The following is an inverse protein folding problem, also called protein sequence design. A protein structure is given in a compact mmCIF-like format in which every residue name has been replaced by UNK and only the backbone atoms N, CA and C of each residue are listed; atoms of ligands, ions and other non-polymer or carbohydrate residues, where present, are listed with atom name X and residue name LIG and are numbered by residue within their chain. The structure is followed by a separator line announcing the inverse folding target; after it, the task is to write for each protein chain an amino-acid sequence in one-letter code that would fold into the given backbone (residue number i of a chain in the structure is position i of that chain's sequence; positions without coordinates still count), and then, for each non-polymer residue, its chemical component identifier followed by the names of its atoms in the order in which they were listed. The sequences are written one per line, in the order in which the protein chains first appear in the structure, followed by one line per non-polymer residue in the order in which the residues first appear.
data_IF_038342260572
#
_entry.id   IF_038342260572
#
_cell.length_a   1.000
_cell.length_b   1.000
_cell.length_c   1.000
_cell.angle_alpha   90.00
_cell.angle_beta   90.00
_cell.angle_gamma   90.00
#
_symmetry.space_group_name_H-M   'P 1'
#
loop_
_entity.id
_entity.type
_entity.pdbx_description
1 polymer ?
#
# COMPACT_ATOMS: atom_id res chain seq x y z
N UNK A 1 -8.28 -2.20 -3.74
CA UNK A 1 -7.32 -3.06 -3.46
C UNK A 1 -6.91 -3.91 -4.94
N UNK A 2 -5.93 -3.59 -5.46
CA UNK A 2 -5.89 -3.90 -6.87
C UNK A 2 -4.85 -5.26 -7.32
N UNK A 3 -5.34 -6.28 -7.51
CA UNK A 3 -4.76 -7.54 -8.35
C UNK A 3 -4.23 -6.94 -9.49
N UNK A 4 -2.66 -7.69 -9.48
CA UNK A 4 -1.75 -7.32 -10.89
C UNK A 4 -2.31 -8.48 -11.51
N UNK A 5 -3.22 -7.76 -12.78
CA UNK A 5 -3.91 -9.13 -13.87
C UNK A 5 -2.99 -8.58 -14.69
N UNK A 6 -1.62 -9.06 -15.09
CA UNK A 6 -0.83 -8.80 -15.99
C UNK A 6 -0.72 -9.13 -17.73
N UNK A 7 -2.36 -11.07 -17.34
CA UNK A 7 -2.80 -11.38 -18.52
C UNK A 7 -3.86 -10.66 -19.18
N UNK A 8 -4.55 -9.77 -18.26
CA UNK A 8 -5.75 -9.00 -19.14
C UNK A 8 -5.55 -7.86 -19.51
N UNK A 9 -3.57 -7.48 -19.77
CA UNK A 9 -3.45 -6.45 -20.18
C UNK A 9 -3.82 -6.32 -21.91
N UNK A 10 -4.10 -6.95 -22.63
CA UNK A 10 -4.89 -7.05 -23.93
C UNK A 10 -6.16 -6.78 -23.99
N UNK A 11 -7.04 -7.51 -23.69
CA UNK A 11 -8.22 -7.09 -23.27
C UNK A 11 -8.75 -6.07 -22.92
N UNK A 12 -7.83 -5.42 -21.71
CA UNK A 12 -7.76 -4.28 -21.26
C UNK A 12 -7.72 -3.62 -22.12
N UNK A 13 -6.57 -3.41 -22.84
CA UNK A 13 -6.30 -2.20 -23.83
C UNK A 13 -7.04 -2.02 -25.37
N UNK A 14 -8.27 -3.44 -25.87
CA UNK A 14 -8.90 -3.54 -26.81
C UNK A 14 -9.97 -3.00 -25.88
N UNK A 15 -10.19 -2.90 -24.80
CA UNK A 15 -11.89 -2.80 -24.59
C UNK A 15 -11.70 -0.57 -24.12
N UNK A 16 -10.59 -0.39 -24.03
CA UNK A 16 -9.98 1.21 -23.78
C UNK A 16 -10.09 1.75 -25.20
N UNK A 17 -9.67 1.25 -26.31
CA UNK A 17 -9.45 1.23 -27.64
C UNK A 17 -11.17 1.54 -28.44
N UNK A 18 -12.23 0.74 -27.78
CA UNK A 18 -13.62 0.63 -28.53
C UNK A 18 -14.28 1.79 -27.60
N UNK A 19 -13.98 2.11 -26.64
CA UNK A 19 -14.28 3.27 -25.86
C UNK A 19 -13.57 5.15 -25.72
N UNK A 20 -12.38 4.40 -26.78
CA UNK A 20 -12.11 6.10 -26.40
C UNK A 20 -11.26 6.64 -25.10
N UNK A 21 -11.07 5.37 -24.63
CA UNK A 21 -10.23 5.50 -23.14
C UNK A 21 -8.60 5.33 -23.30
N UNK A 22 -7.73 5.07 -24.20
CA UNK A 22 -6.56 4.29 -24.27
C UNK A 22 -5.27 5.62 -24.27
N UNK A 23 -5.60 6.38 -24.11
CA UNK A 23 -4.27 7.59 -23.63
C UNK A 23 -5.08 8.26 -22.45
N UNK A 24 -6.02 7.85 -21.75
CA UNK A 24 -6.98 7.87 -20.60
C UNK A 24 -8.12 8.98 -20.20
N UNK A 25 -9.11 7.63 -19.12
CA UNK A 25 -10.47 8.02 -19.30
C UNK A 25 -11.26 7.28 -18.15
N UNK A 26 -12.41 7.36 -18.19
CA UNK A 26 -13.22 6.37 -17.08
C UNK A 26 -14.54 5.63 -18.14
N UNK A 27 -15.05 4.66 -17.63
CA UNK A 27 -16.12 3.62 -18.03
C UNK A 27 -16.47 3.45 -16.94
N UNK A 28 -18.16 3.30 -17.08
CA UNK A 28 -18.76 2.52 -16.37
C UNK A 28 -19.82 1.50 -17.42
N UNK A 29 -19.78 0.44 -17.04
CA UNK A 29 -20.16 -0.99 -18.01
C UNK A 29 -20.70 -2.03 -16.78
N UNK A 30 -21.75 -2.49 -17.53
CA UNK A 30 -22.02 -3.72 -17.27
C UNK A 30 -21.09 -4.87 -17.31
N UNK A 31 -20.87 -5.79 -16.32
CA UNK A 31 -19.80 -7.00 -16.57
C UNK A 31 -20.42 -7.87 -15.90
N UNK A 32 -20.11 -9.67 -15.84
CA UNK A 32 -20.10 -10.44 -15.17
C UNK A 32 -19.14 -11.10 -14.30
N UNK A 33 -19.42 -11.60 -13.15
CA UNK A 33 -18.71 -12.45 -12.49
C UNK A 33 -18.72 -14.29 -13.06
N UNK A 34 -17.41 -14.75 -12.84
CA UNK A 34 -17.80 -15.99 -13.44
C UNK A 34 -16.50 -16.89 -12.16
N UNK A 35 -16.80 -18.02 -11.68
CA UNK A 35 -15.88 -18.99 -11.18
C UNK A 35 -15.36 -19.63 -12.36
N UNK A 36 -13.81 -19.66 -12.20
CA UNK A 36 -12.88 -20.67 -12.45
C UNK A 36 -12.27 -21.77 -11.58
N UNK A 37 -13.16 -22.69 -11.89
CA UNK A 37 -12.51 -23.91 -10.52
C UNK A 37 -10.83 -24.46 -11.26
N UNK A 38 -10.86 -24.18 -12.24
CA UNK A 38 -9.78 -25.17 -13.18
C UNK A 38 -9.12 -23.82 -12.67
N UNK A 39 -8.73 -22.77 -12.90
CA UNK A 39 -7.67 -21.61 -12.63
C UNK A 39 -6.35 -22.64 -11.75
N UNK A 40 -5.20 -22.73 -12.58
CA UNK A 40 -3.87 -23.28 -11.53
C UNK A 40 -3.51 -22.89 -10.28
N UNK A 41 -3.72 -21.44 -10.26
CA UNK A 41 -3.46 -20.79 -9.00
C UNK A 41 -4.34 -20.52 -8.09
N UNK A 42 -5.47 -20.61 -8.07
CA UNK A 42 -6.57 -20.39 -7.29
C UNK A 42 -7.68 -21.31 -7.36
N UNK A 43 -8.14 -22.11 -7.38
CA UNK A 43 -9.68 -23.06 -7.61
C UNK A 43 -10.66 -22.58 -7.26
N UNK A 44 -10.90 -21.13 -6.20
CA UNK A 44 -11.90 -20.24 -5.63
C UNK A 44 -11.79 -18.67 -6.32
N UNK A 45 -11.03 -18.88 -7.57
CA UNK A 45 -10.45 -17.60 -8.53
C UNK A 45 -11.99 -16.63 -9.29
N UNK A 46 -12.42 -15.61 -9.27
CA UNK A 46 -13.78 -15.05 -9.66
C UNK A 46 -12.96 -14.24 -10.66
N UNK A 47 -13.58 -14.42 -11.98
CA UNK A 47 -12.95 -13.62 -12.80
C UNK A 47 -14.01 -12.25 -12.94
N UNK A 48 -13.27 -11.30 -13.15
CA UNK A 48 -14.40 -10.08 -13.37
C UNK A 48 -14.46 -9.67 -15.32
N UNK A 49 -15.65 -10.32 -15.99
CA UNK A 49 -16.24 -10.40 -17.43
C UNK A 49 -16.77 -9.26 -17.95
N UNK A 50 -16.41 -7.98 -18.73
CA UNK A 50 -17.10 -7.19 -19.72
C UNK A 50 -16.86 -7.40 -21.04
N UNK A 51 -18.06 -6.81 -21.50
CA UNK A 51 -18.24 -7.65 -23.14
C UNK A 51 -18.21 -9.19 -23.26
N UNK A 52 -18.27 -9.76 -22.36
CA UNK A 52 -17.53 -11.15 -22.70
C UNK A 52 -16.00 -11.50 -22.52
N UNK A 53 -15.21 -10.43 -22.36
CA UNK A 53 -13.75 -10.37 -22.12
C UNK A 53 -13.28 -10.42 -20.90
N UNK A 54 -12.87 -11.29 -20.26
CA UNK A 54 -11.78 -11.04 -19.14
C UNK A 54 -11.05 -10.53 -18.63
N UNK A 55 -11.39 -8.96 -18.30
CA UNK A 55 -10.40 -8.46 -17.85
C UNK A 55 -9.45 -8.33 -16.26
N UNK A 56 -10.11 -9.28 -15.86
CA UNK A 56 -9.66 -9.51 -14.28
C UNK A 56 -9.79 -10.45 -13.46
N UNK A 57 -9.33 -10.64 -12.37
CA UNK A 57 -9.84 -11.47 -10.97
C UNK A 57 -10.19 -10.51 -10.09
N UNK A 58 -11.24 -10.92 -8.81
CA UNK A 58 -11.82 -10.32 -7.61
C UNK A 58 -10.57 -10.99 -6.59
N UNK A 59 -10.26 -9.96 -5.94
CA UNK A 59 -9.49 -10.06 -4.97
C UNK A 59 -9.23 -11.80 -4.06
N UNK A 60 -8.82 -12.60 -3.94
CA UNK A 60 -8.56 -13.88 -3.28
C UNK A 60 -9.71 -13.80 -1.93
N UNK A 61 -9.45 -12.83 -1.23
CA UNK A 61 -9.69 -12.66 -0.25
C UNK A 61 -11.44 -12.26 -0.35
N UNK A 62 -11.83 -11.79 -1.14
CA UNK A 62 -13.08 -11.31 -1.82
C UNK A 62 -14.14 -12.45 -2.88
N UNK A 63 -13.00 -13.02 -3.60
CA UNK A 63 -13.43 -14.13 -4.28
C UNK A 63 -14.19 -15.04 -3.64
N UNK A 64 -13.80 -15.90 -2.10
CA UNK A 64 -14.24 -16.85 -1.52
C UNK A 64 -15.57 -16.17 -0.95
N UNK A 65 -15.43 -14.86 -0.85
CA UNK A 65 -16.93 -14.48 0.05
C UNK A 65 -18.16 -14.25 -1.11
N UNK A 66 -18.23 -14.13 -2.46
CA UNK A 66 -18.69 -14.03 -3.65
C UNK A 66 -19.58 -15.10 -3.41
N UNK A 67 -20.69 -15.47 -2.96
CA UNK A 67 -22.03 -16.57 -3.54
C UNK A 67 -22.40 -15.87 -4.99
N UNK A 68 -21.59 -17.20 -5.33
CA UNK A 68 -21.62 -17.93 -7.12
C UNK A 68 -21.19 -19.11 -7.32
N UNK A 69 -22.04 -20.06 -8.07
CA UNK A 69 -21.86 -21.30 -8.12
C UNK A 69 -21.02 -21.38 -9.39
N UNK A 70 -20.08 -22.65 -9.49
CA UNK A 70 -19.61 -23.04 -10.82
C UNK A 70 -20.13 -23.20 -11.61
N UNK A 71 -19.87 -22.36 -13.01
CA UNK A 71 -21.15 -22.37 -13.95
C UNK A 71 -21.80 -21.55 -14.08
N UNK A 72 -21.97 -20.68 -12.92
CA UNK A 72 -23.00 -19.43 -12.81
C UNK A 72 -22.33 -18.42 -13.32
N UNK A 73 -23.10 -17.14 -13.80
CA UNK A 73 -22.39 -16.19 -14.26
C UNK A 73 -23.23 -15.18 -13.61
N UNK A 74 -22.94 -13.92 -12.57
CA UNK A 74 -23.40 -13.11 -11.83
C UNK A 74 -23.19 -11.55 -12.68
N UNK A 75 -24.41 -10.68 -12.69
CA UNK A 75 -24.18 -9.69 -13.49
C UNK A 75 -23.59 -8.96 -12.15
N UNK A 76 -22.76 -7.58 -12.78
CA UNK A 76 -22.18 -6.89 -12.10
C UNK A 76 -22.14 -4.93 -12.66
N UNK A 77 -22.14 -4.25 -12.21
CA UNK A 77 -21.50 -3.00 -12.26
C UNK A 77 -20.43 -2.99 -12.29
N UNK A 78 -19.22 -2.20 -13.08
CA UNK A 78 -18.21 -2.77 -13.24
C UNK A 78 -17.73 -1.25 -13.67
N UNK A 79 -16.56 -0.33 -12.95
CA UNK A 79 -15.91 1.16 -13.03
C UNK A 79 -14.84 0.83 -13.75
N UNK A 80 -14.08 1.35 -14.64
CA UNK A 80 -12.68 0.92 -15.14
C UNK A 80 -12.30 2.44 -15.48
N UNK A 81 -10.75 2.79 -14.95
CA UNK A 81 -10.15 3.98 -15.18
C UNK A 81 -8.68 3.43 -15.79
N UNK A 82 -8.69 4.20 -16.88
CA UNK A 82 -7.51 3.84 -17.77
C UNK A 82 -6.53 5.26 -17.64
N UNK A 83 -5.10 5.18 -17.66
CA UNK A 83 -3.82 6.00 -17.87
C UNK A 83 -2.88 5.35 -18.66
N UNK A 84 -2.12 6.42 -19.49
CA UNK A 84 -1.23 5.93 -20.65
C UNK A 84 -0.27 6.24 -19.52
N UNK A 85 0.35 5.77 -19.15
CA UNK A 85 1.80 6.00 -18.33
C UNK A 85 2.74 5.64 -19.48
N UNK A 86 4.17 6.25 -19.25
CA UNK A 86 5.77 5.88 -19.88
C UNK A 86 5.81 4.23 -19.96
N UNK A 87 5.17 3.21 -19.34
CA UNK A 87 5.36 2.12 -19.24
C UNK A 87 4.14 1.27 -20.20
N UNK A 88 3.49 2.08 -20.47
CA UNK A 88 1.73 1.59 -21.03
C UNK A 88 1.03 1.74 -20.83
N UNK A 89 -0.12 1.63 -21.02
CA UNK A 89 -1.29 1.64 -20.93
C UNK A 89 -1.66 0.90 -19.38
N UNK A 90 -2.28 1.42 -18.40
CA UNK A 90 -2.50 1.06 -17.07
C UNK A 90 -4.03 1.61 -16.69
N UNK A 91 -4.81 0.00 -16.02
CA UNK A 91 -5.68 0.15 -15.98
C UNK A 91 -6.41 -0.22 -14.48
N UNK A 92 -7.42 0.46 -13.25
CA UNK A 92 -7.95 -0.19 -13.30
C UNK A 92 -9.37 0.05 -12.43
N UNK A 93 -9.95 -1.45 -12.15
CA UNK A 93 -10.89 -2.06 -12.48
C UNK A 93 -11.82 -2.09 -11.02
N UNK A 94 -13.14 -1.38 -10.97
CA UNK A 94 -13.58 -1.76 -9.39
C UNK A 94 -15.03 -2.69 -10.33
N UNK A 95 -15.20 -3.34 -9.29
CA UNK A 95 -17.02 -4.37 -9.43
C UNK A 95 -17.48 -4.15 -8.28
N UNK A 96 -19.08 -3.73 -8.76
CA UNK A 96 -20.00 -3.64 -7.43
C UNK A 96 -20.51 -5.30 -7.45
N UNK A 97 -19.81 -5.54 -5.89
CA UNK A 97 -20.55 -6.65 -5.33
C UNK A 97 -21.63 -6.58 -4.65
N UNK A 98 -22.48 -5.57 -4.19
CA UNK A 98 -23.69 -5.28 -3.10
C UNK A 98 -24.64 -5.26 -4.45
N UNK A 99 -25.96 -5.18 -3.71
CA UNK A 99 -27.69 -5.12 -4.44
C UNK A 99 -27.69 -3.78 -4.29
N UNK A 100 -28.20 -3.31 -5.51
CA UNK A 100 -28.55 -2.15 -5.29
C UNK A 100 -27.73 -1.28 -6.98
N UNK A 101 -27.81 0.12 -7.00
CA UNK A 101 -27.09 1.23 -7.48
C UNK A 101 -25.75 1.11 -7.01
N UNK A 102 -24.67 0.96 -7.61
CA UNK A 102 -23.38 1.66 -6.84
C UNK A 102 -22.87 3.22 -6.46
N UNK A 103 -22.73 3.01 -5.38
CA UNK A 103 -22.02 4.23 -4.34
C UNK A 103 -20.68 4.18 -4.65
N UNK A 104 -19.97 4.22 -5.49
CA UNK A 104 -18.61 4.28 -5.98
C UNK A 104 -18.15 5.46 -4.92
N UNK A 105 -16.85 5.01 -4.39
CA UNK A 105 -15.35 5.92 -4.25
C UNK A 105 -14.81 7.13 -4.89
N UNK A 106 -14.97 6.34 -6.07
CA UNK A 106 -14.02 7.30 -7.58
C UNK A 106 -15.00 7.41 -8.34
N UNK A 107 -14.82 8.91 -9.21
CA UNK A 107 -15.75 9.22 -10.43
C UNK A 107 -14.78 9.40 -11.33
N UNK A 108 -15.33 10.37 -12.27
CA UNK A 108 -14.98 10.52 -13.49
C UNK A 108 -14.14 11.56 -13.15
N UNK A 109 -14.55 12.80 -12.16
CA UNK A 109 -13.69 13.44 -11.65
C UNK A 109 -12.98 13.83 -10.81
N UNK A 110 -13.28 12.45 -9.48
CA UNK A 110 -12.78 12.18 -8.43
C UNK A 110 -11.97 10.46 -8.76
N UNK A 111 -10.85 10.66 -9.59
CA UNK A 111 -10.03 9.51 -10.19
C UNK A 111 -9.37 8.95 -9.12
N UNK A 112 -9.03 7.28 -9.14
CA UNK A 112 -8.14 7.01 -8.55
C UNK A 112 -6.62 7.17 -9.13
N UNK A 113 -5.50 7.45 -8.05
CA UNK A 113 -4.49 7.09 -8.63
C UNK A 113 -3.57 5.64 -8.95
N UNK A 114 -3.60 5.68 -10.22
CA UNK A 114 -3.11 4.65 -11.53
C UNK A 114 -1.96 4.40 -11.46
N UNK A 115 -1.05 5.88 -11.34
CA UNK A 115 0.49 5.34 -11.41
C UNK A 115 0.97 4.84 -9.67
N UNK A 116 2.24 4.22 -10.03
CA UNK A 116 2.50 4.12 -8.57
C UNK A 116 3.40 5.32 -7.65
N UNK A 117 3.61 6.54 -8.71
CA UNK A 117 4.19 7.48 -7.75
C UNK A 117 2.91 8.43 -7.49
N UNK A 118 1.77 8.12 -8.26
CA UNK A 118 0.61 8.89 -7.55
C UNK A 118 -0.36 8.61 -6.51
N UNK A 119 -0.07 6.80 -6.27
CA UNK A 119 -0.21 6.09 -5.12
C UNK A 119 0.15 6.62 -3.97
N UNK A 120 1.75 7.10 -4.30
CA UNK A 120 2.81 7.03 -3.21
C UNK A 120 2.27 8.50 -2.69
N UNK A 121 2.20 9.63 -3.89
CA UNK A 121 1.99 10.81 -3.25
C UNK A 121 0.08 10.75 -2.65
N UNK A 122 -0.21 10.50 -3.02
CA UNK A 122 -2.12 10.10 -2.34
C UNK A 122 -1.61 9.83 -1.04
N UNK A 123 -0.90 9.04 -0.66
CA UNK A 123 -0.99 8.17 0.24
C UNK A 123 0.13 9.04 1.23
N UNK A 124 1.01 9.58 0.93
CA UNK A 124 1.62 10.94 1.89
C UNK A 124 0.75 11.99 2.20
N UNK A 125 -0.02 12.70 1.33
CA UNK A 125 -0.99 13.76 1.57
C UNK A 125 -1.94 12.98 2.38
N UNK A 126 -2.47 11.54 2.41
CA UNK A 126 -3.40 11.16 3.60
C UNK A 126 -3.00 11.02 4.77
N UNK A 127 -1.55 10.83 5.02
CA UNK A 127 -0.96 10.79 6.25
C UNK A 127 -0.71 12.09 6.48
N UNK A 128 -0.51 13.10 5.91
CA UNK A 128 -0.16 14.92 6.29
C UNK A 128 -1.38 15.37 6.62
N UNK A 129 -2.43 14.66 5.79
CA UNK A 129 -3.85 15.02 6.23
C UNK A 129 -4.25 14.63 7.93
N UNK A 130 -3.85 13.28 7.86
CA UNK A 130 -4.80 12.67 8.98
C UNK A 130 -3.81 13.26 10.59
N UNK A 131 -2.41 13.79 10.00
CA UNK A 131 -1.84 14.35 11.26
C UNK A 131 -2.35 15.85 11.80
N UNK A 132 -2.41 16.53 10.67
CA UNK A 132 -2.54 17.63 10.93
C UNK A 132 -4.10 17.84 11.19
N UNK A 133 -5.62 17.27 11.03
CA UNK A 133 -6.61 17.17 11.27
C UNK A 133 -6.64 16.23 12.98
N UNK A 134 -5.18 15.50 12.96
CA UNK A 134 -5.35 14.86 14.65
C UNK A 134 -5.28 16.08 15.88
N UNK A 135 -3.94 16.77 15.53
CA UNK A 135 -3.51 17.92 16.08
C UNK A 135 -3.96 19.17 15.90
N UNK A 136 -5.27 19.01 15.01
CA UNK A 136 -6.22 20.69 15.11
C UNK A 136 -7.48 20.69 15.74
N UNK A 137 -7.46 19.08 16.08
CA UNK A 137 -8.75 18.64 16.39
C UNK A 137 -8.74 18.98 17.93
N UNK A 138 -7.16 18.69 19.12
CA UNK A 138 -6.64 19.04 19.94
C UNK A 138 -7.46 17.70 20.60
N UNK A 139 -7.44 17.95 22.32
CA UNK A 139 -7.67 16.78 23.07
C UNK A 139 -6.87 15.43 23.12
N UNK A 140 -7.15 14.38 23.91
CA UNK A 140 -6.43 13.56 23.90
C UNK A 140 -5.57 12.87 22.42
N UNK A 141 -7.08 12.94 21.72
CA UNK A 141 -5.99 12.63 20.08
C UNK A 141 -4.63 13.50 19.64
N UNK A 142 -5.10 14.87 20.11
CA UNK A 142 -3.93 15.82 19.64
C UNK A 142 -2.75 15.19 20.48
N UNK A 143 -2.55 15.03 22.05
CA UNK A 143 -1.61 14.41 22.54
C UNK A 143 -1.30 13.33 22.34
N UNK A 144 -1.68 12.11 21.87
CA UNK A 144 -1.38 11.11 21.36
C UNK A 144 -0.38 11.19 20.03
N UNK A 145 -0.74 12.12 18.92
CA UNK A 145 -0.44 12.58 18.35
C UNK A 145 1.55 13.27 18.06
N UNK A 146 1.04 14.52 19.45
CA UNK A 146 2.33 15.32 19.65
C UNK A 146 3.50 14.25 20.53
N UNK A 147 3.62 13.21 20.94
CA UNK A 147 4.56 12.23 21.35
C UNK A 147 5.03 11.91 20.43
N UNK A 148 4.94 11.16 19.09
CA UNK A 148 5.28 11.22 18.26
C UNK A 148 6.04 12.10 17.08
N UNK A 149 5.93 13.51 17.79
CA UNK A 149 6.57 14.58 17.05
C UNK A 149 8.04 14.81 16.89
N UNK A 150 8.82 15.08 16.17
CA UNK A 150 10.20 15.29 16.55
C UNK A 150 10.72 16.56 15.30
N UNK A 151 11.23 17.66 15.66
CA UNK A 151 11.29 18.42 15.07
C UNK A 151 10.13 19.13 14.33
N UNK A 152 9.39 18.96 14.35
CA UNK A 152 8.07 19.34 14.49
C UNK A 152 7.52 18.31 13.02
N UNK A 153 8.19 17.03 12.80
CA UNK A 153 7.18 16.27 11.51
C UNK A 153 6.99 14.87 12.96
N UNK A 154 6.11 14.44 12.59
CA UNK A 154 5.31 12.90 13.17
C UNK A 154 6.16 11.91 12.04
N UNK A 155 6.61 11.15 13.20
CA UNK A 155 7.45 10.03 12.53
C UNK A 155 6.76 9.38 11.33
N UNK A 156 5.30 8.74 11.52
CA UNK A 156 4.76 8.20 10.40
C UNK A 156 5.16 9.39 9.10
N UNK A 157 5.28 10.50 9.01
CA UNK A 157 5.53 11.57 7.91
C UNK A 157 6.64 10.95 7.23
N UNK A 158 7.94 10.01 7.82
CA UNK A 158 9.11 10.52 7.26
C UNK A 158 9.30 8.80 6.58
N UNK A 159 8.28 8.05 6.30
CA UNK A 159 9.04 6.85 5.55
C UNK A 159 8.92 7.14 4.04
N UNK A 160 8.06 7.83 3.57
CA UNK A 160 8.64 8.76 1.80
C UNK A 160 9.54 9.31 1.69
N UNK A 161 9.83 10.36 2.70
CA UNK A 161 11.20 11.36 2.29
C UNK A 161 12.44 9.93 2.69
N UNK A 162 11.80 9.25 4.15
CA UNK A 162 13.38 8.43 3.91
C UNK A 162 13.56 7.20 2.53
N UNK A 163 12.63 6.43 1.85
CA UNK A 163 12.80 6.35 1.16
C UNK A 163 13.28 6.60 -0.11
N UNK A 164 12.55 8.40 -0.78
CA UNK A 164 12.92 9.13 -1.56
C UNK A 164 15.06 9.63 -1.24
N UNK A 165 15.31 9.90 -0.11
CA UNK A 165 16.76 9.93 0.03
C UNK A 165 17.46 8.99 -0.01
N UNK A 166 16.94 7.52 -0.31
CA UNK A 166 17.85 6.49 -0.03
C UNK A 166 17.85 5.96 -1.82
N UNK A 167 16.51 6.45 -2.54
CA UNK A 167 16.85 5.79 -4.11
C UNK A 167 17.66 7.31 -4.41
N UNK A 168 17.71 8.07 -3.96
CA UNK A 168 18.54 9.69 -4.38
C UNK A 168 20.41 9.03 -3.89
N UNK A 169 20.59 7.83 -3.39
CA UNK A 169 21.93 7.75 -2.91
C UNK A 169 22.32 8.93 -1.73
N UNK A 170 21.55 9.87 -0.84
CA UNK A 170 21.41 10.41 0.07
C UNK A 170 21.63 9.69 1.12
N UNK A 171 22.56 8.61 1.97
CA UNK A 171 22.25 8.07 2.82
C UNK A 171 22.52 8.11 3.68
N UNK A 172 23.27 9.00 4.43
CA UNK A 172 23.87 10.19 5.71
C UNK A 172 22.44 10.75 5.66
N UNK A 173 21.67 11.41 4.88
CA UNK A 173 20.64 12.42 5.08
C UNK A 173 19.32 11.48 5.91
N UNK A 174 19.19 10.05 4.95
CA UNK A 174 18.49 8.95 4.69
C UNK A 174 18.18 8.65 6.60
N UNK A 175 19.72 8.49 7.33
CA UNK A 175 19.68 8.44 8.26
C UNK A 175 19.14 8.88 9.28
N UNK A 176 19.57 10.23 9.22
CA UNK A 176 19.17 11.41 10.08
C UNK A 176 17.63 11.48 9.94
N UNK A 177 16.95 10.73 9.11
CA UNK A 177 15.36 11.28 9.29
C UNK A 177 15.20 9.16 10.05
N UNK A 178 15.93 8.56 9.70
CA UNK A 178 15.17 7.27 10.61
C UNK A 178 15.57 7.58 12.12
N UNK A 179 16.37 8.13 12.42
CA UNK A 179 16.98 8.43 13.60
C UNK A 179 15.45 9.37 14.47
N UNK A 180 15.14 10.46 13.91
CA UNK A 180 14.45 11.45 14.18
C UNK A 180 12.81 10.52 14.18
N UNK A 181 12.55 9.82 12.94
CA UNK A 181 11.87 8.73 13.29
C UNK A 181 11.49 7.60 14.42
N UNK A 182 12.46 6.78 14.37
CA UNK A 182 12.70 6.16 15.36
C UNK A 182 12.61 6.80 16.84
N UNK A 183 13.49 7.75 17.33
CA UNK A 183 12.54 8.66 18.46
C UNK A 183 11.03 9.19 18.24
N UNK A 184 10.98 9.57 17.44
CA UNK A 184 9.13 9.27 17.74
C UNK A 184 8.62 8.17 17.51
N UNK A 185 9.18 7.12 17.00
CA UNK A 185 8.23 6.10 17.33
C UNK A 185 8.48 5.46 18.48
N UNK A 186 9.43 5.59 19.31
CA UNK A 186 10.03 5.09 20.76
C UNK A 186 9.25 5.65 21.80
N UNK A 187 8.97 6.88 21.58
CA UNK A 187 7.71 7.69 22.38
C UNK A 187 6.27 7.49 22.27
N UNK A 188 5.65 7.21 21.00
CA UNK A 188 4.46 7.21 20.53
C UNK A 188 4.25 5.44 21.35
N UNK A 189 5.19 4.46 21.63
CA UNK A 189 4.90 3.39 21.55
C UNK A 189 3.69 2.89 22.64
N UNK A 190 3.43 3.19 23.52
CA UNK A 190 2.56 2.91 24.32
C UNK A 190 2.57 1.97 24.97
N UNK A 191 3.35 1.60 25.45
CA UNK A 191 3.60 -0.11 25.58
C UNK A 191 3.72 -1.11 24.91
N UNK A 192 3.68 -0.65 23.90
CA UNK A 192 3.67 -2.03 22.65
C UNK A 192 5.04 -1.55 22.09
N UNK A 193 5.66 -2.55 21.25
CA UNK A 193 7.11 -2.57 20.26
C UNK A 193 6.95 -1.21 19.62
N UNK A 194 7.90 -0.60 19.64
CA UNK A 194 8.32 0.36 18.78
C UNK A 194 8.45 0.05 16.83
N UNK A 195 7.66 1.13 16.29
CA UNK A 195 7.49 0.27 14.76
C UNK A 195 8.99 -0.19 14.26
N UNK A 196 8.82 -1.48 13.71
CA UNK A 196 10.44 -1.33 13.64
C UNK A 196 11.26 -1.27 12.36
N UNK A 197 10.02 -0.95 11.30
CA UNK A 197 10.87 -0.50 10.21
C UNK A 197 11.92 0.98 10.22
N UNK A 198 11.46 1.82 10.89
CA UNK A 198 12.99 2.60 10.79
C UNK A 198 13.98 2.29 11.53
N UNK A 199 13.79 1.79 12.50
CA UNK A 199 15.30 0.65 12.97
C UNK A 199 15.91 -0.23 11.75
N UNK A 200 15.04 -1.17 10.97
CA UNK A 200 15.40 -1.63 10.00
C UNK A 200 15.99 -1.07 8.73
N UNK A 201 15.93 -0.16 8.27
CA UNK A 201 16.33 1.21 7.80
C UNK A 201 17.23 1.54 8.19
N UNK A 202 17.47 1.83 9.43
CA UNK A 202 18.94 2.41 9.82
C UNK A 202 19.88 1.79 9.92
N UNK A 203 19.53 0.33 10.30
CA UNK A 203 20.79 -1.05 9.70
C UNK A 203 21.26 -1.38 8.55
N UNK A 204 20.25 -0.96 7.87
CA UNK A 204 20.21 -0.72 6.65
C UNK A 204 21.30 -0.19 6.04
N UNK A 205 21.12 0.74 6.22
CA UNK A 205 22.04 2.41 6.12
C UNK A 205 23.29 2.21 6.56
N UNK A 206 23.40 1.89 7.78
CA UNK A 206 24.46 1.87 8.15
C UNK A 206 25.63 0.70 8.04
N UNK A 207 25.22 -0.67 7.37
CA UNK A 207 26.04 -1.37 7.28
C UNK A 207 26.00 -0.98 5.55
N UNK A 208 25.95 -0.42 4.79
CA UNK A 208 25.92 0.22 3.66
C UNK A 208 26.74 1.20 3.41
N UNK A 209 27.10 1.84 4.83
CA UNK A 209 28.27 2.91 5.15
C UNK A 209 29.31 1.99 5.76
N UNK A 210 28.98 0.84 5.77
CA UNK A 210 30.29 0.21 6.61
C UNK A 210 30.89 0.56 8.17
N UNK A 211 29.40 0.90 8.83
CA UNK A 211 29.11 1.30 10.00
C UNK A 211 28.69 0.39 10.98
N UNK A 212 29.91 -1.21 10.85
CA UNK A 212 29.01 -2.22 11.48
C UNK A 212 29.23 -1.78 13.02
N UNK A 213 29.35 -0.97 13.84
CA UNK A 213 29.29 -0.81 15.40
C UNK A 213 27.97 -0.10 15.40
N UNK A 214 27.55 1.07 14.99
CA UNK A 214 26.16 1.49 14.68
C UNK A 214 25.27 1.05 14.15
N UNK A 215 25.17 -0.06 13.00
CA UNK A 215 24.65 -1.14 13.06
C UNK A 215 24.27 -1.66 14.39
N UNK A 216 25.11 -2.53 14.72
CA UNK A 216 24.36 -3.23 16.53
C UNK A 216 24.10 -1.94 17.53
N UNK A 217 24.58 -1.40 17.55
CA UNK A 217 23.88 0.02 18.41
C UNK A 217 22.49 0.04 18.22
N UNK A 218 22.14 0.51 16.83
CA UNK A 218 20.95 0.73 16.34
C UNK A 218 19.62 -0.33 16.86
N UNK A 219 20.21 -1.48 16.43
CA UNK A 219 19.35 -2.79 16.98
C UNK A 219 19.64 -3.19 18.46
N UNK A 220 20.45 -3.28 18.67
CA UNK A 220 20.53 -3.46 20.17
C UNK A 220 19.51 -1.83 20.76
N UNK A 221 19.56 -1.01 20.33
CA UNK A 221 18.56 0.31 21.14
C UNK A 221 17.14 -0.17 21.17
N UNK A 222 16.55 -1.03 19.87
CA UNK A 222 15.09 -1.39 19.58
C UNK A 222 14.66 -2.49 20.79
N UNK A 223 15.79 -3.71 20.52
CA UNK A 223 15.43 -4.68 21.03
C UNK A 223 15.26 -4.32 23.11
N UNK A 224 16.10 -3.80 23.63
CA UNK A 224 16.14 -3.21 24.79
C UNK A 224 14.49 -2.60 25.25
N UNK A 225 14.12 -1.63 24.46
CA UNK A 225 12.49 -1.49 25.17
C UNK A 225 11.17 -2.32 24.26
N UNK A 226 11.53 -3.01 23.71
CA UNK A 226 10.55 -3.45 22.75
C UNK A 226 10.08 -4.90 23.75
N UNK A 227 8.70 -5.34 23.87
CA UNK A 227 8.51 -5.95 24.83
C UNK A 227 8.95 -7.43 24.81
N UNK A 228 9.15 -8.36 25.79
CA UNK A 228 9.93 -9.44 25.39
C UNK A 228 8.63 -10.61 24.32
N UNK A 229 7.34 -10.57 24.72
CA UNK A 229 6.20 -11.27 24.05
C UNK A 229 6.74 -10.59 22.36
N UNK A 230 7.52 -9.60 21.44
CA UNK A 230 7.93 -9.49 20.56
C UNK A 230 9.07 -9.12 20.01
N UNK A 231 10.10 -9.72 20.94
CA UNK A 231 11.48 -9.91 20.63
C UNK A 231 12.03 -10.98 19.86
N UNK A 232 11.75 -12.18 20.18
CA UNK A 232 11.24 -13.48 19.73
C UNK A 232 10.86 -13.07 18.70
N UNK A 233 12.04 -13.70 17.58
CA UNK A 233 11.35 -13.92 16.31
C UNK A 233 11.63 -12.69 15.45
N UNK A 234 12.00 -12.02 15.89
CA UNK A 234 11.29 -10.33 15.35
C UNK A 234 12.63 -10.22 13.99
N UNK A 235 12.86 -9.75 12.83
CA UNK A 235 13.90 -9.75 12.21
C UNK A 235 15.28 -9.14 12.76
N UNK A 236 15.09 -7.98 13.92
CA UNK A 236 16.13 -7.05 14.31
C UNK A 236 16.68 -8.14 14.99
N UNK A 237 16.38 -8.88 16.03
CA UNK A 237 17.19 -9.99 16.55
C UNK A 237 17.55 -10.95 15.65
N UNK A 238 17.34 -11.26 15.10
CA UNK A 238 17.72 -12.54 13.96
C UNK A 238 19.01 -11.74 13.13
N UNK A 239 18.80 -10.38 12.73
CA UNK A 239 20.31 -9.72 11.61
C UNK A 239 21.26 -9.51 13.27
N UNK A 240 20.80 -8.87 14.18
CA UNK A 240 21.77 -9.05 15.53
C UNK A 240 22.46 -10.39 15.74
N UNK A 241 21.89 -11.59 15.97
CA UNK A 241 22.52 -12.78 15.82
C UNK A 241 23.57 -13.17 15.20
N UNK A 242 23.41 -12.74 13.71
CA UNK A 242 24.10 -12.51 12.50
C UNK A 242 25.30 -11.35 12.83
N UNK A 243 25.67 -10.58 13.84
CA UNK A 243 26.46 -9.33 13.71
C UNK A 243 27.40 -10.45 15.09
N UNK A 244 26.83 -11.28 16.06
CA UNK A 244 27.56 -11.31 17.01
C UNK A 244 28.52 -12.52 16.63
#
# INVERSE_FOLDING_TARGET
MTGTTTFAKVAVACLAQRYGTDTGGYLESGGTLQREPENPADPMAVAVHVEGEKIGYLPGYLARHVDLSVGAAREVRVQIFTELLPKGLRAEVWAWLAIGDPNWQWSETNRPPLSSGAKVATRQADINKMVADALATGGPRAASFEVGMVRGVHYLQLVEPIKQLKRDGRMEDALVLCYSAIQGAEAAREGRAPAPWYTEQAAIIHRKLDQRDDEIAVLRRWLAICPPDRREGSRIKQRLEKLA
#
